data_IF_447641409550
#
_entry.id   IF_447641409550
#
_cell.length_a   1.000
_cell.length_b   1.000
_cell.length_c   1.000
_cell.angle_alpha   90.00
_cell.angle_beta   90.00
_cell.angle_gamma   90.00
#
_symmetry.space_group_name_H-M   'P 1'
#
loop_
_entity.id
_entity.type
_entity.pdbx_description
1 polymer ?
#
# COMPACT_ATOMS: atom_id res chain seq x y z
N UNK A 1 7.78 -23.17 27.56
CA UNK A 1 8.16 -24.11 28.12
C UNK A 1 7.24 -25.61 27.77
N UNK A 2 6.61 -25.40 26.44
CA UNK A 2 6.74 -26.84 26.22
C UNK A 2 7.23 -27.41 25.02
N UNK A 3 8.47 -27.43 24.13
CA UNK A 3 9.62 -27.56 23.46
C UNK A 3 10.56 -28.77 24.41
N UNK A 4 10.84 -28.22 26.10
CA UNK A 4 12.11 -28.81 26.14
C UNK A 4 11.41 -30.10 27.33
N UNK A 5 10.31 -30.32 27.04
CA UNK A 5 9.85 -31.94 27.47
C UNK A 5 10.08 -33.17 26.32
N UNK A 6 10.25 -33.19 25.85
CA UNK A 6 10.29 -34.49 24.47
C UNK A 6 12.13 -34.69 24.35
N UNK A 7 12.73 -33.67 24.97
CA UNK A 7 14.35 -34.24 24.73
C UNK A 7 15.23 -34.15 26.08
N UNK A 8 15.48 -35.69 26.39
CA UNK A 8 16.01 -35.64 28.06
C UNK A 8 17.18 -35.46 28.25
N UNK A 9 17.37 -34.11 28.14
CA UNK A 9 18.63 -33.76 28.11
C UNK A 9 18.37 -32.89 29.74
N UNK A 10 20.11 -33.68 30.62
CA UNK A 10 19.87 -32.85 31.98
C UNK A 10 20.09 -31.52 31.80
N UNK A 11 19.66 -30.47 32.97
CA UNK A 11 20.07 -29.48 33.25
C UNK A 11 21.19 -29.01 33.70
N UNK A 12 22.20 -28.91 32.48
CA UNK A 12 23.13 -28.42 32.90
C UNK A 12 23.34 -27.07 33.29
N UNK A 13 23.87 -26.40 34.01
CA UNK A 13 23.35 -25.01 34.99
C UNK A 13 25.18 -24.17 34.47
N UNK A 14 26.18 -24.90 34.23
CA UNK A 14 27.05 -24.30 33.32
C UNK A 14 27.26 -24.20 31.94
N UNK A 15 25.89 -24.65 31.33
CA UNK A 15 25.59 -24.41 29.60
C UNK A 15 25.22 -22.39 29.55
N UNK A 16 24.69 -22.20 30.12
CA UNK A 16 24.13 -20.86 30.17
C UNK A 16 25.47 -19.46 30.19
N UNK A 17 26.86 -19.61 30.83
CA UNK A 17 27.86 -19.02 30.55
C UNK A 17 28.60 -19.65 29.16
N UNK A 18 28.53 -20.27 28.22
CA UNK A 18 28.85 -20.44 26.95
C UNK A 18 29.01 -19.27 26.04
N UNK A 19 30.42 -19.31 25.76
CA UNK A 19 30.33 -17.95 24.78
C UNK A 19 29.03 -18.53 23.60
N UNK A 20 28.99 -19.69 22.81
CA UNK A 20 28.31 -20.11 22.17
C UNK A 20 26.72 -19.88 22.19
N UNK A 21 26.10 -20.06 23.51
CA UNK A 21 24.66 -19.53 24.16
C UNK A 21 24.52 -17.96 23.64
N UNK A 22 25.38 -17.32 24.28
CA UNK A 22 25.45 -15.76 23.90
C UNK A 22 25.69 -15.45 22.29
N UNK A 23 26.18 -16.01 21.63
CA UNK A 23 26.55 -15.81 19.83
C UNK A 23 25.07 -16.15 19.12
N UNK A 24 24.33 -17.33 19.97
CA UNK A 24 23.28 -17.83 19.64
C UNK A 24 21.92 -16.67 19.60
N UNK A 25 22.20 -16.48 20.99
CA UNK A 25 21.40 -14.95 21.57
C UNK A 25 21.05 -14.06 21.07
N UNK A 26 22.37 -13.52 20.49
CA UNK A 26 22.74 -12.24 19.51
C UNK A 26 22.25 -12.53 18.36
N UNK A 27 22.24 -13.60 17.58
CA UNK A 27 21.72 -14.04 16.23
C UNK A 27 20.40 -13.93 16.09
N UNK A 28 19.74 -14.62 17.23
CA UNK A 28 18.33 -14.89 17.00
C UNK A 28 17.76 -13.58 17.33
N UNK A 29 18.33 -12.40 18.42
CA UNK A 29 18.08 -10.94 18.25
C UNK A 29 17.83 -10.81 17.09
N UNK A 30 19.18 -10.55 16.29
CA UNK A 30 19.11 -9.83 15.03
C UNK A 30 18.29 -10.21 14.22
N UNK A 31 17.87 -11.70 14.14
CA UNK A 31 17.26 -11.98 13.04
C UNK A 31 15.62 -11.73 13.50
N UNK A 32 15.03 -11.43 14.82
CA UNK A 32 13.90 -10.80 14.77
C UNK A 32 13.68 -9.18 14.72
N UNK A 33 14.98 -8.56 15.15
CA UNK A 33 15.03 -7.14 14.51
C UNK A 33 15.23 -7.20 12.79
N UNK A 34 15.85 -7.63 12.01
CA UNK A 34 15.57 -8.02 10.51
C UNK A 34 14.50 -8.15 10.30
N UNK A 35 13.43 -9.25 10.66
CA UNK A 35 12.34 -9.49 10.53
C UNK A 35 10.85 -8.41 10.66
N UNK A 36 11.69 -7.51 12.06
CA UNK A 36 10.69 -6.19 12.27
C UNK A 36 11.11 -5.00 11.49
N UNK A 37 11.75 -4.95 10.66
CA UNK A 37 12.45 -4.18 10.34
C UNK A 37 11.46 -4.18 8.10
N UNK A 38 12.23 -5.59 8.12
CA UNK A 38 11.00 -6.16 6.90
C UNK A 38 9.46 -6.04 6.86
N UNK A 39 8.76 -6.17 8.42
CA UNK A 39 7.76 -5.97 8.34
C UNK A 39 7.13 -4.23 8.25
N UNK A 40 7.98 -3.40 8.86
CA UNK A 40 8.39 -2.35 8.85
C UNK A 40 7.64 -1.34 7.36
N UNK A 41 8.74 -1.74 6.95
CA UNK A 41 8.54 -1.29 5.08
C UNK A 41 7.79 -1.81 4.54
N UNK A 42 6.77 -3.10 4.84
CA UNK A 42 5.63 -3.79 3.74
C UNK A 42 4.05 -2.88 4.24
N UNK A 43 4.52 -2.60 5.36
CA UNK A 43 3.17 -1.66 5.78
C UNK A 43 3.47 0.14 5.36
N UNK A 44 4.69 0.59 5.46
CA UNK A 44 5.01 2.13 5.16
C UNK A 44 4.48 1.97 3.29
N UNK A 45 4.50 1.07 1.97
CA UNK A 45 4.26 0.84 0.88
C UNK A 45 2.46 0.89 1.19
N UNK A 46 2.16 0.23 2.21
CA UNK A 46 0.47 0.26 1.88
C UNK A 46 -0.59 1.35 2.20
N UNK A 47 0.99 2.38 2.96
CA UNK A 47 0.71 3.77 3.42
C UNK A 47 0.66 4.83 2.65
N UNK A 48 1.52 4.48 1.59
CA UNK A 48 1.43 5.69 0.46
C UNK A 48 0.39 5.50 -0.04
N UNK A 49 -0.29 4.31 -1.12
CA UNK A 49 -1.03 4.56 -2.10
C UNK A 49 -3.02 5.58 -1.46
N UNK A 50 -2.74 5.61 0.19
CA UNK A 50 -3.76 5.81 0.80
C UNK A 50 -3.17 7.40 1.08
N UNK A 51 -1.92 7.45 1.22
CA UNK A 51 -1.63 8.96 1.53
C UNK A 51 -2.08 9.41 0.39
N UNK A 52 -1.41 9.24 -0.44
CA UNK A 52 -1.15 9.85 -2.10
C UNK A 52 -2.97 10.18 -2.55
N UNK A 53 -3.95 9.38 -2.41
CA UNK A 53 -4.97 10.23 -2.71
C UNK A 53 -5.65 10.82 -1.65
N UNK A 54 -5.30 11.15 -0.86
CA UNK A 54 -5.69 12.03 0.42
C UNK A 54 -5.19 13.12 0.15
N UNK A 55 -3.68 13.29 -0.63
CA UNK A 55 -2.76 14.58 -1.11
C UNK A 55 -3.25 15.08 -2.62
N UNK A 56 -3.97 13.96 -3.06
CA UNK A 56 -4.56 14.21 -4.67
C UNK A 56 -5.71 15.06 -4.47
N UNK A 57 -6.57 14.16 -3.73
CA UNK A 57 -8.10 15.21 -3.20
C UNK A 57 -7.78 16.28 -2.68
N UNK A 58 -6.75 16.81 -2.06
CA UNK A 58 -6.36 17.97 -1.33
C UNK A 58 -6.54 18.78 -2.79
N UNK A 59 -4.72 18.74 -3.41
CA UNK A 59 -4.49 19.03 -4.39
C UNK A 59 -5.52 19.52 -5.86
N UNK A 60 -6.54 18.77 -5.75
CA UNK A 60 -7.67 19.05 -6.95
C UNK A 60 -8.86 19.76 -6.19
N UNK A 61 -9.05 19.99 -4.82
CA UNK A 61 -10.14 20.94 -4.31
C UNK A 61 -9.62 22.18 -3.31
N UNK A 62 -8.49 22.16 -3.72
CA UNK A 62 -7.50 23.34 -2.83
C UNK A 62 -6.28 23.96 -3.48
N UNK A 63 -5.88 25.34 -3.36
CA UNK A 63 -4.75 25.56 -3.41
C UNK A 63 -3.67 25.13 -2.77
N UNK A 64 -2.38 24.63 -3.40
CA UNK A 64 -1.29 23.90 -2.62
C UNK A 64 -0.14 24.97 -2.98
N UNK A 65 0.84 24.92 -2.86
CA UNK A 65 2.37 25.70 -2.92
C UNK A 65 2.75 23.99 -4.03
N UNK A 66 2.18 22.87 -4.72
CA UNK A 66 3.03 22.37 -5.34
C UNK A 66 2.51 22.32 -7.44
N UNK A 67 4.09 22.00 -7.49
CA UNK A 67 4.39 22.57 -9.15
C UNK A 67 2.79 21.94 -9.90
N UNK A 68 2.29 22.36 -10.84
CA UNK A 68 1.15 21.37 -11.33
C UNK A 68 1.82 20.49 -12.06
N UNK A 69 3.13 20.20 -12.67
CA UNK A 69 3.21 19.34 -13.25
C UNK A 69 3.43 17.88 -12.32
N UNK A 70 3.66 18.20 -11.14
CA UNK A 70 3.86 16.97 -9.94
C UNK A 70 2.63 16.94 -9.94
N UNK A 71 0.90 17.15 -9.83
CA UNK A 71 -0.04 16.85 -9.81
C UNK A 71 -0.45 16.03 -10.79
N UNK A 72 -0.31 15.83 -11.61
CA UNK A 72 -0.65 15.60 -13.24
C UNK A 72 0.14 14.04 -13.01
N UNK A 73 1.50 14.16 -12.68
CA UNK A 73 2.96 13.48 -11.96
C UNK A 73 1.92 12.01 -10.81
N UNK A 74 1.61 12.54 -10.12
CA UNK A 74 0.40 12.43 -8.86
C UNK A 74 -0.52 11.12 -9.15
N UNK A 75 -1.12 11.61 -10.23
CA UNK A 75 -2.40 11.47 -10.52
C UNK A 75 -1.97 9.66 -11.50
N UNK A 76 -0.91 10.00 -12.20
CA UNK A 76 -0.24 9.01 -13.18
C UNK A 76 0.09 7.66 -12.12
N UNK A 77 0.81 8.31 -11.24
CA UNK A 77 1.57 7.47 -9.95
C UNK A 77 0.44 6.63 -9.26
N UNK A 78 -0.85 7.40 -8.98
CA UNK A 78 -1.73 6.64 -8.15
C UNK A 78 -2.79 5.52 -9.36
N UNK A 79 -2.96 5.81 -10.66
CA UNK A 79 -3.06 4.84 -10.83
C UNK A 79 -2.39 4.00 -11.09
N UNK A 80 -1.11 4.16 -11.87
CA UNK A 80 -0.32 3.06 -12.19
C UNK A 80 0.10 2.43 -10.51
N UNK A 81 -0.27 3.04 -9.16
CA UNK A 81 0.00 2.09 -8.20
C UNK A 81 -1.14 1.14 -7.87
N UNK A 82 -2.73 1.35 -8.22
CA UNK A 82 -3.53 0.89 -8.73
C UNK A 82 -4.05 -0.54 -9.19
N UNK A 83 -3.18 -0.32 -10.79
CA UNK A 83 -2.86 -0.89 -11.28
C UNK A 83 -2.27 -2.82 -11.09
N UNK A 84 -0.89 -2.25 -10.55
CA UNK A 84 -0.31 -2.99 -10.01
C UNK A 84 -1.36 -3.36 -8.84
N UNK A 85 -2.22 -3.23 -7.54
CA UNK A 85 -2.73 -3.90 -6.48
C UNK A 85 -3.98 -4.64 -7.80
N UNK A 86 -4.05 -4.21 -8.86
CA UNK A 86 -5.20 -5.09 -9.89
C UNK A 86 -4.58 -6.65 -10.20
N UNK A 87 -3.35 -6.28 -10.30
CA UNK A 87 -2.29 -7.24 -11.17
C UNK A 87 -2.04 -8.71 -9.70
N UNK A 88 -1.75 -7.81 -8.50
CA UNK A 88 -1.20 -8.47 -7.21
C UNK A 88 -2.53 -9.46 -6.80
N UNK A 89 -4.15 -9.34 -7.03
CA UNK A 89 -5.07 -9.34 -6.43
C UNK A 89 -5.57 -10.94 -7.69
N UNK A 90 -4.71 -10.59 -8.75
CA UNK A 90 -4.73 -11.94 -9.82
C UNK A 90 -4.05 -12.94 -10.19
N UNK A 91 -2.73 -12.36 -9.03
CA UNK A 91 -1.68 -13.60 -9.06
C UNK A 91 -2.14 -14.75 -8.72
N UNK A 92 -1.81 -16.34 -8.87
CA UNK A 92 -2.23 -17.19 -8.62
C UNK A 92 -1.32 -17.56 -7.45
N UNK A 93 -0.18 -17.33 -6.83
CA UNK A 93 0.77 -17.04 -5.74
C UNK A 93 -0.35 -16.49 -4.33
N UNK A 94 -0.41 -17.29 -3.45
CA UNK A 94 -1.64 -16.69 -2.39
C UNK A 94 -0.76 -15.51 -1.44
N UNK A 95 0.15 -15.66 -1.36
CA UNK A 95 0.93 -14.57 -0.42
C UNK A 95 1.00 -13.03 -1.05
N UNK A 96 1.09 -13.14 -2.68
CA UNK A 96 0.79 -11.74 -3.31
C UNK A 96 -0.38 -11.41 -3.38
N UNK A 97 -1.12 -12.74 -3.84
CA UNK A 97 -3.09 -12.11 -3.56
C UNK A 97 -3.56 -11.58 -2.67
N UNK A 98 -2.66 -12.36 -1.37
CA UNK A 98 -3.38 -11.36 0.03
C UNK A 98 -2.76 -10.01 0.28
N UNK A 99 -1.67 -9.66 -0.33
CA UNK A 99 -1.06 -8.54 -0.21
C UNK A 99 -1.96 -7.05 -1.28
N UNK A 100 -2.22 -8.29 -2.26
CA UNK A 100 -3.02 -6.89 -2.98
C UNK A 100 -4.60 -6.53 -2.78
N UNK A 101 -4.97 -7.98 -1.90
CA UNK A 101 -6.46 -7.89 -1.19
C UNK A 101 -6.63 -7.30 -0.05
N UNK A 102 -5.34 -6.83 0.64
CA UNK A 102 -5.10 -6.11 2.18
C UNK A 102 -5.26 -4.65 1.60
N UNK A 103 -4.48 -4.11 0.54
CA UNK A 103 -4.43 -2.86 -0.26
C UNK A 103 -5.61 -2.54 -0.85
N UNK A 104 -6.26 -3.67 -1.33
CA UNK A 104 -7.75 -3.19 -1.54
C UNK A 104 -8.59 -3.44 -0.40
N UNK A 105 -8.58 -3.30 0.53
CA UNK A 105 -9.55 -3.21 1.49
C UNK A 105 -9.07 -2.34 2.22
N UNK A 106 -8.02 -1.91 2.41
CA UNK A 106 -7.62 -0.53 2.97
C UNK A 106 -8.20 0.60 2.87
N UNK A 107 -8.49 0.33 0.94
CA UNK A 107 -8.78 1.55 0.36
C UNK A 107 -10.38 1.87 0.45
N UNK A 108 -11.12 0.26 0.21
CA UNK A 108 -12.66 -0.11 0.41
C UNK A 108 -13.35 0.94 1.26
N UNK A 109 -12.34 0.73 2.98
CA UNK A 109 -12.54 0.97 4.31
C UNK A 109 -12.60 2.14 4.28
N UNK A 110 -12.15 3.09 3.22
CA UNK A 110 -11.82 5.13 3.38
C UNK A 110 -13.09 5.02 2.13
N UNK A 111 -13.67 4.45 2.00
CA UNK A 111 -15.02 4.38 0.96
C UNK A 111 -14.06 4.49 -0.71
N UNK A 112 -13.10 3.92 -1.24
CA UNK A 112 -12.06 4.15 -2.20
C UNK A 112 -11.68 5.43 -2.26
N UNK A 113 -10.86 5.68 -3.24
CA UNK A 113 -9.32 6.44 -4.02
C UNK A 113 -10.71 7.62 -3.79
N UNK A 114 -10.31 8.45 -2.60
CA UNK A 114 -10.69 9.96 -2.34
C UNK A 114 -11.00 11.03 -3.20
N UNK A 115 -9.88 11.38 -3.70
CA UNK A 115 -10.00 11.94 -5.13
C UNK A 115 -11.10 11.91 -6.26
N UNK A 116 -11.71 10.51 -6.47
CA UNK A 116 -12.40 10.14 -7.20
C UNK A 116 -13.83 10.70 -6.97
N UNK A 117 -13.96 11.03 -5.49
CA UNK A 117 -15.55 10.99 -4.80
C UNK A 117 -15.50 12.41 -4.24
N UNK A 118 -14.42 13.25 -4.89
CA UNK A 118 -14.11 15.03 -4.21
C UNK A 118 -15.07 15.63 -5.41
N UNK A 119 -15.99 16.70 -5.01
CA UNK A 119 -16.28 17.78 -5.67
C UNK A 119 -15.50 18.79 -6.17
N UNK A 120 -15.04 18.56 -7.63
CA UNK A 120 -14.13 18.57 -7.92
C UNK A 120 -14.26 19.89 -9.31
N UNK A 121 -14.48 21.05 -8.69
CA UNK A 121 -13.94 22.31 -9.94
C UNK A 121 -13.15 22.68 -10.76
N UNK A 122 -13.16 21.39 -11.92
CA UNK A 122 -11.94 21.72 -12.88
C UNK A 122 -11.49 22.90 -13.62
N UNK A 123 -13.04 24.25 -13.45
CA UNK A 123 -12.28 25.07 -13.93
C UNK A 123 -11.94 26.01 -12.94
N UNK A 124 -12.07 25.84 -11.67
CA UNK A 124 -11.02 25.83 -10.46
C UNK A 124 -9.58 25.49 -10.65
N UNK A 125 -9.52 24.48 -10.36
CA UNK A 125 -8.17 23.61 -10.89
C UNK A 125 -7.72 23.97 -11.55
N UNK A 126 -7.84 24.38 -12.98
CA UNK A 126 -7.53 25.27 -14.15
C UNK A 126 -6.92 26.45 -13.79
N UNK A 127 -7.87 27.74 -12.90
CA UNK A 127 -7.01 29.01 -12.10
C UNK A 127 -6.13 28.70 -11.39
N UNK A 128 -6.57 27.68 -10.67
CA UNK A 128 -4.94 27.94 -9.09
C UNK A 128 -3.80 26.70 -9.66
N UNK A 129 -3.77 26.09 -11.04
CA UNK A 129 -2.63 25.83 -11.29
C UNK A 129 -2.07 26.06 -13.01
N UNK A 130 -2.62 27.04 -13.30
CA UNK A 130 -3.04 27.71 -14.34
C UNK A 130 -2.57 26.59 -15.56
N UNK A 131 -3.20 25.36 -15.48
CA UNK A 131 -2.94 24.48 -16.11
C UNK A 131 -3.97 24.82 -17.95
N UNK A 132 -3.15 24.52 -18.75
CA UNK A 132 -3.86 24.49 -20.31
C UNK A 132 -4.29 23.59 -20.65
N UNK A 133 -5.26 23.74 -21.78
CA UNK A 133 -6.87 23.04 -21.88
C UNK A 133 -5.84 21.36 -22.29
N UNK A 134 -5.21 21.05 -22.65
CA UNK A 134 -4.22 19.91 -23.06
C UNK A 134 -3.98 18.87 -21.24
N UNK A 135 -3.67 19.75 -20.65
CA UNK A 135 -3.58 19.45 -19.26
C UNK A 135 -4.82 19.16 -18.83
N UNK A 136 -6.18 19.88 -18.63
CA UNK A 136 -6.98 19.51 -18.31
C UNK A 136 -7.56 18.59 -18.61
N UNK A 137 -7.12 18.13 -20.51
CA UNK A 137 -8.32 17.01 -20.86
C UNK A 137 -7.39 15.55 -20.65
N UNK A 138 -5.91 15.71 -19.87
CA UNK A 138 -5.17 14.42 -19.49
C UNK A 138 -5.69 14.28 -17.87
N UNK A 139 -5.85 15.54 -17.18
CA UNK A 139 -6.11 15.15 -15.34
C UNK A 139 -7.92 14.32 -15.80
N UNK A 140 -8.51 15.32 -16.76
CA UNK A 140 -10.11 14.49 -16.92
C UNK A 140 -10.01 12.38 -17.21
N UNK A 141 -8.83 12.90 -18.35
CA UNK A 141 -8.96 11.66 -18.84
C UNK A 141 -8.16 10.36 -17.55
N UNK A 142 -7.23 10.79 -16.88
CA UNK A 142 -6.57 9.93 -16.02
C UNK A 142 -7.69 9.56 -14.92
N UNK A 143 -8.58 10.62 -14.16
CA UNK A 143 -9.20 10.09 -13.06
C UNK A 143 -10.81 9.42 -13.61
N UNK A 144 -10.77 9.53 -15.33
CA UNK A 144 -12.00 8.74 -15.63
C UNK A 144 -11.51 7.19 -16.16
N UNK A 145 -9.83 6.98 -16.18
CA UNK A 145 -9.36 5.39 -16.31
C UNK A 145 -8.94 5.23 -14.92
N UNK A 146 -8.75 5.92 -13.36
CA UNK A 146 -8.66 5.60 -12.34
C UNK A 146 -10.08 5.18 -12.01
N UNK A 147 -10.95 5.71 -12.41
CA UNK A 147 -12.32 5.06 -11.72
C UNK A 147 -12.95 3.72 -12.84
N UNK A 148 -12.68 3.72 -13.52
CA UNK A 148 -12.78 1.92 -14.50
C UNK A 148 -11.87 0.95 -13.78
N UNK A 149 -10.88 1.24 -13.66
CA UNK A 149 -9.79 0.72 -13.26
C UNK A 149 -10.20 0.22 -11.27
N UNK A 150 -10.42 1.33 -10.89
CA UNK A 150 -11.31 0.58 -9.54
C UNK A 150 -12.38 0.02 -9.52
N UNK A 151 -13.34 0.65 -10.26
CA UNK A 151 -14.58 -0.25 -10.72
C UNK A 151 -13.77 -1.66 -10.77
N UNK A 152 -12.99 -2.33 -11.76
CA UNK A 152 -12.81 -3.59 -12.34
C UNK A 152 -12.32 -4.22 -11.06
N UNK A 153 -11.63 -3.40 -10.21
CA UNK A 153 -10.43 -4.42 -8.78
C UNK A 153 -11.70 -4.53 -8.47
N UNK A 154 -12.83 -3.75 -7.85
CA UNK A 154 -13.94 -3.97 -6.66
C UNK A 154 -14.83 -5.59 -7.54
N UNK A 155 -15.19 -5.36 -8.56
CA UNK A 155 -15.63 -6.84 -9.14
C UNK A 155 -14.70 -8.24 -9.44
N UNK A 156 -13.34 -7.58 -9.49
CA UNK A 156 -12.39 -8.77 -9.28
C UNK A 156 -12.17 -9.72 -7.80
N UNK A 157 -12.11 -8.68 -7.33
CA UNK A 157 -12.10 -9.12 -5.47
C UNK A 157 -13.41 -9.60 -4.86
N UNK A 158 -14.56 -9.00 -5.27
CA UNK A 158 -15.75 -9.91 -5.16
C UNK A 158 -16.10 -11.52 -5.33
N UNK A 159 -15.83 -11.79 -6.63
CA UNK A 159 -15.24 -12.58 -6.99
C UNK A 159 -14.52 -13.77 -6.57
N UNK A 160 -13.14 -13.23 -5.86
CA UNK A 160 -12.24 -14.15 -5.18
C UNK A 160 -12.89 -14.07 -3.88
N UNK A 161 -13.76 -13.65 -3.10
CA UNK A 161 -14.05 -13.27 -2.08
C UNK A 161 -15.30 -14.62 -1.53
N UNK A 162 -15.79 -14.70 -2.72
CA UNK A 162 -17.42 -15.87 -3.07
C UNK A 162 -16.63 -17.23 -3.05
N UNK A 163 -14.77 -17.36 -3.45
CA UNK A 163 -15.05 -18.73 -3.62
C UNK A 163 -14.08 -19.40 -2.34
N UNK A 164 -13.67 -18.68 -1.33
CA UNK A 164 -13.10 -19.16 -0.13
C UNK A 164 -14.61 -19.50 0.73
#
# INVERSE_FOLDING_TARGET
>A
NYIMKTLNIPPCNDCINSSYYKLIMKIILICFFIKLALCAVEEEKDDFLVKLGETLKKELTEKTDKEPHLVVTDLYDYYNNLDDVLLLIKKKDAKERRKGMKLFRKIADQGGPPHLYADIDFDEVKELYGFKRKEMLNIKSIMNDTRELWERIELVSESKMRRH
#
